data_IF_718503464001
#
_entry.id   IF_718503464001
#
_cell.length_a   1.000
_cell.length_b   1.000
_cell.length_c   1.000
_cell.angle_alpha   90.00
_cell.angle_beta   90.00
_cell.angle_gamma   90.00
#
_symmetry.space_group_name_H-M   'P 1'
#
loop_
_entity.id
_entity.type
_entity.pdbx_description
1 polymer ?
#
# COMPACT_ATOMS: atom_id res chain seq x y z
N UNK A 1 11.57 -1.65 30.97
CA UNK A 1 10.81 -0.81 30.35
C UNK A 1 11.11 -0.24 29.16
N UNK A 2 10.22 -1.45 27.95
CA UNK A 2 10.41 -1.07 26.46
C UNK A 2 10.49 -0.09 25.88
N UNK A 3 12.00 0.26 25.31
CA UNK A 3 11.19 1.72 24.25
C UNK A 3 10.15 1.35 23.55
N UNK A 4 9.65 0.67 23.02
CA UNK A 4 8.17 0.60 22.31
C UNK A 4 7.00 1.07 23.49
N UNK A 5 7.21 0.84 24.70
CA UNK A 5 6.17 1.22 25.78
C UNK A 5 5.92 2.97 26.01
N UNK A 6 7.13 3.22 26.13
CA UNK A 6 7.37 4.63 26.54
C UNK A 6 7.44 5.60 24.75
N UNK A 7 7.37 4.98 23.69
CA UNK A 7 7.18 5.74 22.84
C UNK A 7 5.55 5.62 22.33
N UNK A 8 4.62 4.96 22.91
CA UNK A 8 3.37 4.43 22.53
C UNK A 8 2.22 6.10 23.45
N UNK A 9 3.28 5.86 24.91
CA UNK A 9 2.36 7.19 25.77
C UNK A 9 2.56 8.32 25.37
N UNK A 10 2.21 8.65 24.01
CA UNK A 10 2.37 10.32 23.96
C UNK A 10 1.09 10.68 23.85
N UNK A 11 0.22 10.67 25.24
CA UNK A 11 -0.89 10.77 25.57
C UNK A 11 -1.77 11.92 25.10
N UNK A 12 -2.73 11.80 24.06
CA UNK A 12 -3.57 13.13 23.51
C UNK A 12 -3.18 13.88 24.76
N UNK A 13 -3.83 13.94 26.12
CA UNK A 13 -2.81 14.86 27.77
C UNK A 13 -2.26 15.78 26.68
N UNK A 14 -1.66 15.62 26.81
CA UNK A 14 -0.70 16.84 26.80
C UNK A 14 -0.26 17.36 25.14
N UNK A 15 -1.19 16.87 24.42
CA UNK A 15 -1.36 17.56 23.37
C UNK A 15 -1.97 19.06 23.22
N UNK A 16 -1.58 20.12 22.52
CA UNK A 16 -1.96 21.22 22.47
C UNK A 16 -3.32 21.01 21.24
N UNK A 17 -4.86 21.77 21.83
CA UNK A 17 -5.89 21.69 21.28
C UNK A 17 -6.09 21.75 19.81
N UNK A 18 -5.02 22.46 19.48
CA UNK A 18 -4.98 22.83 18.08
C UNK A 18 -4.13 21.63 17.01
N UNK A 19 -3.41 20.92 17.54
CA UNK A 19 -2.92 20.18 16.97
C UNK A 19 -3.39 18.79 17.13
N UNK A 20 -4.51 18.33 18.06
CA UNK A 20 -4.99 17.48 17.77
C UNK A 20 -6.42 17.73 16.54
N UNK A 21 -7.06 19.12 16.60
CA UNK A 21 -7.60 19.15 15.89
C UNK A 21 -7.26 18.65 14.35
N UNK A 22 -5.80 19.16 13.83
CA UNK A 22 -5.10 18.77 12.87
C UNK A 22 -4.51 17.61 12.41
N UNK A 23 -4.15 16.57 13.86
CA UNK A 23 -4.46 14.97 13.35
C UNK A 23 -5.64 14.92 13.10
N UNK A 24 -7.10 15.08 13.81
CA UNK A 24 -8.20 14.53 13.20
C UNK A 24 -8.52 15.02 12.11
N UNK A 25 -8.02 16.66 11.28
CA UNK A 25 -8.54 16.73 10.29
C UNK A 25 -7.64 16.29 9.40
N UNK A 26 -6.31 15.64 9.20
CA UNK A 26 -5.70 15.03 8.32
C UNK A 26 -5.54 13.73 7.95
N UNK A 27 -5.82 13.18 9.46
CA UNK A 27 -5.61 11.43 9.36
C UNK A 27 -7.00 10.94 9.17
N UNK A 28 -7.94 11.74 9.21
CA UNK A 28 -8.91 10.78 8.68
C UNK A 28 -8.99 10.60 7.17
N UNK A 29 -8.21 11.20 6.61
CA UNK A 29 -7.90 10.39 4.98
C UNK A 29 -7.10 9.15 5.35
N UNK A 30 -6.50 8.83 5.79
CA UNK A 30 -5.79 8.14 6.11
C UNK A 30 -6.59 6.75 6.75
N UNK A 31 -7.50 7.14 7.78
CA UNK A 31 -8.43 6.32 8.49
C UNK A 31 -9.65 5.83 7.32
N UNK A 32 -9.76 7.02 6.77
CA UNK A 32 -11.07 6.89 5.72
C UNK A 32 -11.58 7.08 4.75
N UNK A 33 -10.35 7.18 3.87
CA UNK A 33 -9.69 7.93 2.24
C UNK A 33 -10.28 9.20 2.22
N UNK A 34 -10.71 9.87 2.94
CA UNK A 34 -11.37 11.81 3.00
C UNK A 34 -10.75 12.56 4.37
N UNK A 35 -10.63 13.47 3.79
CA UNK A 35 -10.41 14.80 4.87
C UNK A 35 -11.52 14.69 5.81
N UNK A 36 -11.32 15.21 6.78
CA UNK A 36 -12.19 15.99 8.31
C UNK A 36 -12.91 16.83 7.61
N UNK A 37 -13.16 16.85 6.42
CA UNK A 37 -13.76 18.93 6.76
C UNK A 37 -15.13 18.58 6.89
N UNK A 38 -15.86 17.48 7.16
CA UNK A 38 -17.23 17.84 8.30
C UNK A 38 -16.94 17.56 9.57
N UNK A 39 -16.02 18.15 10.31
CA UNK A 39 -15.58 18.30 12.08
C UNK A 39 -16.26 20.02 12.15
N UNK A 40 -17.08 20.13 13.33
CA UNK A 40 -17.28 21.35 13.57
C UNK A 40 -16.15 21.23 15.12
N UNK A 41 -14.76 21.83 14.66
CA UNK A 41 -14.23 21.33 15.92
C UNK A 41 -14.15 22.65 17.34
N UNK A 42 -14.81 23.77 16.74
CA UNK A 42 -15.72 24.98 17.84
C UNK A 42 -16.44 24.63 18.66
N UNK A 43 -17.91 23.69 18.44
CA UNK A 43 -18.42 23.06 19.32
C UNK A 43 -17.58 22.00 20.00
N UNK A 44 -16.82 21.54 19.78
CA UNK A 44 -16.17 19.87 20.32
C UNK A 44 -15.99 20.36 21.80
N UNK A 45 -15.45 19.65 23.08
CA UNK A 45 -15.18 20.06 23.75
C UNK A 45 -13.30 19.32 23.70
N UNK A 46 -12.41 19.60 25.04
CA UNK A 46 -11.42 18.99 24.20
C UNK A 46 -11.38 17.73 25.53
N UNK A 47 -12.56 17.34 26.16
CA UNK A 47 -12.51 15.85 26.09
C UNK A 47 -12.77 14.96 24.65
N UNK A 48 -14.19 15.80 24.11
CA UNK A 48 -14.56 15.04 22.91
C UNK A 48 -13.43 15.18 21.70
N UNK A 49 -12.43 16.01 21.91
CA UNK A 49 -11.18 16.27 20.61
C UNK A 49 -10.37 15.27 21.03
N UNK A 50 -10.07 14.42 22.16
CA UNK A 50 -8.90 13.80 22.55
C UNK A 50 -9.69 12.18 22.04
N UNK A 51 -11.05 12.27 22.47
CA UNK A 51 -11.60 11.08 21.93
C UNK A 51 -11.63 10.73 20.92
N UNK A 52 -11.76 12.22 20.23
CA UNK A 52 -12.16 11.41 18.25
C UNK A 52 -10.36 11.29 17.95
N UNK A 53 -9.73 12.22 18.40
CA UNK A 53 -7.94 12.06 18.08
C UNK A 53 -7.49 10.45 18.22
N UNK A 54 -8.11 9.60 19.68
CA UNK A 54 -7.93 7.95 20.02
C UNK A 54 -9.03 7.40 19.03
N UNK A 55 -9.64 8.05 18.83
CA UNK A 55 -10.54 7.28 17.47
C UNK A 55 -10.49 6.89 16.19
N UNK A 56 -9.20 8.18 15.96
CA UNK A 56 -9.04 8.55 14.23
C UNK A 56 -7.58 7.47 14.33
N UNK A 57 -6.79 7.20 15.64
CA UNK A 57 -5.59 6.87 15.35
C UNK A 57 -5.82 5.50 15.85
N UNK A 58 -6.85 4.85 16.15
CA UNK A 58 -7.14 3.38 16.20
C UNK A 58 -7.41 3.01 14.80
N UNK A 59 -8.14 3.64 14.18
CA UNK A 59 -8.33 3.30 12.30
C UNK A 59 -7.33 3.73 11.58
N UNK A 60 -6.46 4.67 12.05
CA UNK A 60 -5.34 4.42 11.19
C UNK A 60 -3.97 3.24 11.44
N UNK A 61 -4.14 2.84 12.25
CA UNK A 61 -3.41 1.56 12.93
C UNK A 61 -4.56 0.04 12.33
N UNK A 62 -5.89 0.05 12.56
CA UNK A 62 -6.43 -0.76 11.67
C UNK A 62 -6.22 -0.84 9.98
N UNK A 63 -6.62 0.42 9.62
CA UNK A 63 -6.06 0.92 7.93
C UNK A 63 -5.01 0.35 7.66
N UNK A 64 -3.71 0.65 8.34
CA UNK A 64 -2.16 0.29 8.08
C UNK A 64 -2.26 -1.19 8.07
N UNK A 65 -2.88 -1.82 9.17
CA UNK A 65 -2.60 -3.32 9.30
C UNK A 65 -3.35 -4.04 8.01
N UNK A 66 -4.64 -3.74 7.82
CA UNK A 66 -5.27 -4.77 7.00
C UNK A 66 -4.99 -4.11 5.38
N UNK A 67 -3.95 -2.73 4.90
CA UNK A 67 -3.05 -3.11 3.86
C UNK A 67 -1.95 -3.49 3.90
N UNK A 68 -1.16 -4.04 5.28
CA UNK A 68 -0.13 -4.64 5.27
C UNK A 68 -1.12 -5.96 4.87
N UNK A 69 -1.65 -6.78 5.77
CA UNK A 69 -2.79 -7.85 5.13
C UNK A 69 -2.75 -8.34 4.01
N UNK A 70 -3.25 -7.36 3.14
CA UNK A 70 -4.00 -6.90 2.14
C UNK A 70 -2.19 -7.39 0.84
N UNK A 71 -1.44 -6.54 1.14
CA UNK A 71 0.06 -6.46 0.61
C UNK A 71 0.28 -7.99 0.69
N UNK A 72 0.62 -8.65 2.10
CA UNK A 72 0.74 -10.31 2.29
C UNK A 72 -0.03 -11.54 1.33
N UNK A 73 -0.95 -10.85 1.54
CA UNK A 73 -1.75 -11.91 0.38
C UNK A 73 -1.36 -11.66 -1.11
N UNK A 74 -1.57 -10.30 -1.57
CA UNK A 74 -1.21 -10.23 -2.86
C UNK A 74 0.11 -10.91 -3.29
N UNK A 75 1.29 -10.55 -2.91
CA UNK A 75 2.66 -11.45 -2.32
C UNK A 75 2.09 -13.12 -2.86
N UNK A 76 1.16 -13.51 -1.77
CA UNK A 76 1.36 -15.04 -1.79
C UNK A 76 0.41 -15.58 -2.87
N UNK A 77 -0.65 -15.03 -3.06
CA UNK A 77 -1.47 -15.04 -4.61
C UNK A 77 -0.55 -15.53 -6.29
N UNK A 78 0.19 -14.11 -6.32
CA UNK A 78 1.25 -14.00 -7.03
C UNK A 78 2.21 -15.08 -6.90
N UNK A 79 2.82 -15.55 -6.23
CA UNK A 79 4.13 -16.04 -5.93
C UNK A 79 3.04 -18.27 -6.45
N UNK A 80 1.75 -17.95 -5.67
CA UNK A 80 1.42 -19.01 -6.07
C UNK A 80 0.48 -18.95 -7.81
N UNK A 81 0.75 -17.90 -7.86
CA UNK A 81 0.22 -18.49 -9.52
C UNK A 81 1.51 -18.45 -10.42
N UNK A 82 2.98 -17.85 -10.16
CA UNK A 82 4.09 -18.31 -10.50
C UNK A 82 4.43 -19.69 -10.29
N UNK A 83 3.89 -20.21 -8.78
CA UNK A 83 4.31 -22.00 -9.08
C UNK A 83 3.32 -22.41 -9.48
N UNK A 84 2.33 -22.43 -10.10
CA UNK A 84 1.14 -23.13 -10.83
C UNK A 84 1.49 -22.99 -12.21
N UNK A 85 1.65 -21.71 -12.91
CA UNK A 85 2.56 -21.45 -14.35
C UNK A 85 3.79 -22.31 -14.28
N UNK A 86 4.37 -22.39 -13.33
CA UNK A 86 5.82 -23.39 -13.46
C UNK A 86 5.60 -24.91 -13.60
N UNK A 87 4.02 -25.43 -12.62
CA UNK A 87 3.75 -26.80 -12.44
C UNK A 87 2.76 -27.08 -13.88
N UNK A 88 2.72 -26.42 -14.68
CA UNK A 88 1.90 -26.29 -16.36
C UNK A 88 3.19 -26.53 -16.87
N UNK A 89 4.58 -26.66 -16.92
CA UNK A 89 5.49 -26.74 -17.66
C UNK A 89 6.84 -25.69 -17.97
N UNK A 90 6.42 -24.67 -17.94
CA UNK A 90 7.21 -23.50 -17.41
C UNK A 90 8.71 -23.80 -17.03
N UNK A 91 9.04 -24.74 -16.03
CA UNK A 91 10.42 -25.04 -15.97
C UNK A 91 10.87 -24.32 -14.98
N UNK A 92 11.13 -23.00 -14.73
CA UNK A 92 11.13 -22.19 -13.80
C UNK A 92 10.70 -20.67 -14.01
N UNK A 93 11.05 -19.86 -13.15
CA UNK A 93 10.19 -18.59 -12.54
C UNK A 93 10.64 -17.49 -13.72
N UNK A 94 11.89 -17.63 -14.19
CA UNK A 94 11.83 -16.56 -15.33
C UNK A 94 11.02 -16.60 -16.76
N UNK A 95 10.89 -18.25 -17.22
CA UNK A 95 9.83 -18.64 -18.09
C UNK A 95 8.69 -18.85 -17.57
N UNK A 96 7.90 -18.81 -16.24
CA UNK A 96 6.58 -18.57 -15.73
C UNK A 96 6.40 -17.18 -16.10
N UNK A 97 7.60 -16.21 -15.82
CA UNK A 97 7.36 -14.63 -16.02
C UNK A 97 6.38 -14.34 -16.77
N UNK A 98 7.49 -14.84 -18.17
CA UNK A 98 7.35 -14.56 -19.35
C UNK A 98 5.80 -15.09 -20.04
N UNK A 99 6.05 -16.09 -19.57
CA UNK A 99 4.39 -16.37 -19.96
C UNK A 99 3.34 -15.91 -19.63
N UNK A 100 3.24 -15.55 -18.22
CA UNK A 100 2.71 -14.93 -17.47
C UNK A 100 2.30 -13.09 -18.00
N UNK A 101 3.42 -12.79 -18.93
CA UNK A 101 3.51 -11.46 -19.34
C UNK A 101 3.62 -11.85 -20.79
N UNK A 102 3.19 -12.72 -21.77
CA UNK A 102 3.10 -13.20 -23.07
C UNK A 102 1.90 -12.55 -23.57
N UNK A 103 0.57 -12.36 -23.05
CA UNK A 103 -0.27 -11.83 -23.31
C UNK A 103 -0.53 -10.03 -23.70
N UNK A 104 0.67 -9.37 -23.27
CA UNK A 104 0.55 -7.90 -22.92
C UNK A 104 1.96 -7.73 -23.99
N UNK A 105 1.36 -6.12 -24.03
CA UNK A 105 2.73 -4.90 -25.43
C UNK A 105 3.34 -4.20 -24.26
N UNK A 106 4.66 -4.29 -24.02
CA UNK A 106 5.47 -3.35 -23.57
C UNK A 106 6.13 -2.12 -24.64
N UNK A 107 5.20 -1.15 -24.15
CA UNK A 107 6.32 -0.04 -24.86
C UNK A 107 7.25 0.69 -24.16
N UNK A 108 7.19 0.84 -22.91
CA UNK A 108 8.49 1.13 -22.39
C UNK A 108 8.30 0.92 -20.43
N UNK A 109 9.37 0.90 -19.62
CA UNK A 109 9.11 0.70 -18.38
C UNK A 109 8.03 0.34 -17.42
N UNK A 110 7.07 1.90 -17.77
CA UNK A 110 5.62 2.08 -16.52
C UNK A 110 5.05 0.91 -17.71
N UNK A 111 4.97 0.49 -18.62
CA UNK A 111 4.23 -0.55 -19.03
C UNK A 111 4.36 -2.29 -18.00
N UNK A 112 5.95 -2.05 -17.59
CA UNK A 112 5.90 -3.05 -16.70
C UNK A 112 5.83 -2.56 -15.31
N UNK A 113 5.39 -1.84 -14.72
CA UNK A 113 4.99 -1.22 -13.64
C UNK A 113 3.77 -1.44 -13.77
N UNK A 114 3.11 -1.33 -14.47
CA UNK A 114 1.62 -1.27 -14.80
C UNK A 114 0.95 -2.66 -14.84
N UNK A 115 1.65 -3.59 -14.99
CA UNK A 115 1.40 -4.77 -14.56
C UNK A 115 1.47 -5.41 -13.62
N UNK A 116 2.83 -5.04 -12.69
CA UNK A 116 3.32 -5.10 -11.27
C UNK A 116 2.40 -4.62 -10.26
N UNK A 117 1.62 -2.98 -10.78
CA UNK A 117 0.84 -2.45 -10.03
C UNK A 117 -0.78 -3.43 -10.18
N UNK A 118 -1.37 -3.86 -11.56
CA UNK A 118 -2.29 -4.93 -11.53
C UNK A 118 -2.35 -5.73 -10.36
N UNK A 119 -1.07 -6.67 -9.76
CA UNK A 119 -1.07 -7.76 -8.99
C UNK A 119 -0.94 -7.49 -7.55
N UNK A 120 -1.29 -6.06 -7.19
CA UNK A 120 -1.12 -5.45 -6.17
C UNK A 120 0.28 -5.06 -5.35
N UNK A 121 0.99 -5.37 -6.09
CA UNK A 121 2.39 -5.62 -5.39
C UNK A 121 3.91 -4.20 -5.64
N UNK A 122 2.96 -3.56 -6.67
CA UNK A 122 4.06 -2.67 -7.06
C UNK A 122 4.60 -1.59 -6.16
N UNK A 123 4.19 -1.24 -5.41
CA UNK A 123 4.53 -0.04 -4.15
C UNK A 123 5.18 -0.81 -2.76
N UNK A 124 5.45 -2.02 -2.57
CA UNK A 124 6.43 -2.94 -2.42
C UNK A 124 8.30 -3.24 -2.54
N UNK A 125 9.02 -3.84 -1.59
CA UNK A 125 10.31 -3.95 -1.68
C UNK A 125 10.10 -5.03 -3.28
N UNK A 126 9.35 -6.13 -2.84
CA UNK A 126 8.84 -7.78 -3.75
C UNK A 126 8.60 -6.68 -4.90
N UNK A 127 7.27 -6.03 -5.17
CA UNK A 127 7.07 -5.17 -6.28
C UNK A 127 8.21 -4.49 -7.29
N UNK A 128 9.16 -3.69 -6.20
CA UNK A 128 10.44 -3.00 -7.04
C UNK A 128 11.37 -3.81 -7.50
N UNK A 129 11.65 -5.37 -7.58
CA UNK A 129 12.68 -5.91 -7.46
C UNK A 129 11.83 -6.81 -8.67
N UNK A 130 10.65 -7.20 -8.43
CA UNK A 130 9.64 -7.55 -9.46
C UNK A 130 9.89 -7.05 -11.15
N UNK A 131 9.80 -5.62 -10.99
CA UNK A 131 10.15 -4.78 -12.52
C UNK A 131 11.48 -4.74 -12.92
N UNK A 132 12.11 -5.01 -11.74
CA UNK A 132 13.66 -5.02 -12.70
C UNK A 132 13.41 -6.46 -12.93
N UNK A 133 13.70 -7.33 -12.68
CA UNK A 133 13.33 -8.93 -13.01
C UNK A 133 12.63 -8.95 -14.28
N UNK A 134 11.40 -8.30 -14.74
CA UNK A 134 10.63 -8.42 -15.67
C UNK A 134 10.71 -7.54 -16.75
N UNK A 135 11.68 -6.13 -16.31
CA UNK A 135 12.44 -5.06 -17.43
C UNK A 135 13.65 -6.17 -17.99
N UNK A 136 14.23 -7.64 -17.86
CA UNK A 136 15.20 -8.08 -18.61
C UNK A 136 14.44 -9.06 -19.09
N UNK A 137 13.66 -9.78 -18.50
CA UNK A 137 12.79 -11.07 -19.56
C UNK A 137 11.48 -10.48 -20.92
N UNK A 138 10.72 -9.36 -20.16
CA UNK A 138 10.17 -8.39 -21.40
C UNK A 138 10.73 -7.92 -22.67
N UNK A 139 9.85 -8.39 -23.97
CA UNK A 139 10.43 -7.14 -25.21
C UNK A 139 9.68 -6.04 -25.24
N UNK A 140 10.45 -4.86 -25.30
CA UNK A 140 9.77 -3.75 -25.54
C UNK A 140 9.36 -3.36 -27.29
N UNK A 141 8.46 -2.73 -27.39
CA UNK A 141 8.32 -2.71 -28.87
C UNK A 141 8.22 -1.18 -28.86
N UNK A 142 9.05 -0.69 -30.12
CA UNK A 142 9.19 1.02 -30.71
C UNK A 142 7.29 1.11 -30.88
N UNK A 143 7.30 2.36 -30.49
CA UNK A 143 5.95 2.69 -30.44
C UNK A 143 6.16 3.69 -31.66
N UNK A 144 5.43 2.74 -32.78
CA UNK A 144 5.40 3.66 -34.29
C UNK A 144 4.04 4.84 -34.33
N UNK A 145 4.65 5.71 -34.03
CA UNK A 145 4.08 6.90 -34.24
C UNK A 145 3.04 6.83 -35.35
N UNK A 146 1.63 5.94 -35.50
CA UNK A 146 0.79 6.46 -37.11
C UNK A 146 0.85 8.31 -37.54
#
# INVERSE_FOLDING_TARGET
MDLKEIIMEVKFEDIPRKDLELFIYEEHKTAFGVKGRHYDFESMTMEEIRAEAQYIADACDRAYKEEAEMLERDIASLEEEIATVISYGAGDRETALRWMTDGETFYHGQCVEHWVWNKGVLFSDYGRKLVKELADIVKFTDMEYA
#
